data_IF_483101677069
#
_entry.id   IF_483101677069
#
_cell.length_a   1.000
_cell.length_b   1.000
_cell.length_c   1.000
_cell.angle_alpha   90.00
_cell.angle_beta   90.00
_cell.angle_gamma   90.00
#
_symmetry.space_group_name_H-M   'P 1'
#
loop_
_entity.id
_entity.type
_entity.pdbx_description
1 polymer ?
#
# COMPACT_ATOMS: atom_id res chain seq x y z
N UNK A 1 17.09 10.84 -0.96
CA UNK A 1 16.32 11.77 0.11
C UNK A 1 14.92 11.87 -0.85
N UNK A 2 13.61 11.16 -0.04
CA UNK A 2 12.82 11.65 -0.87
C UNK A 2 11.71 12.21 0.25
N UNK A 3 11.35 13.45 -0.80
CA UNK A 3 10.54 14.49 0.22
C UNK A 3 9.35 14.55 0.17
N UNK A 4 8.69 13.88 -0.52
CA UNK A 4 7.22 12.99 -0.65
C UNK A 4 7.25 11.90 -0.16
N UNK A 5 6.18 11.93 0.63
CA UNK A 5 5.70 9.99 1.18
C UNK A 5 4.40 10.14 0.54
N UNK A 6 4.11 8.84 -0.15
CA UNK A 6 2.65 8.80 0.22
C UNK A 6 1.68 8.85 1.47
N UNK A 7 0.35 9.39 1.44
CA UNK A 7 -0.63 9.40 2.33
C UNK A 7 -0.63 8.31 3.12
N UNK A 8 -1.30 8.38 4.31
CA UNK A 8 -1.59 6.77 5.15
C UNK A 8 -2.49 6.29 4.27
N UNK A 9 -3.76 7.07 3.90
CA UNK A 9 -5.08 6.93 3.49
C UNK A 9 -4.70 5.97 2.17
N UNK A 10 -4.02 6.32 1.02
CA UNK A 10 -3.47 5.89 0.23
C UNK A 10 -2.51 4.29 0.78
N UNK A 11 -1.37 4.48 1.27
CA UNK A 11 -1.00 3.06 2.17
C UNK A 11 -1.97 2.17 2.98
N UNK A 12 -2.65 2.47 3.28
CA UNK A 12 -3.99 1.79 3.83
C UNK A 12 -5.24 1.17 3.16
N UNK A 13 -5.22 1.54 2.01
CA UNK A 13 -6.47 1.42 0.53
C UNK A 13 -5.61 0.02 -0.46
N UNK A 14 -3.61 0.77 -0.44
CA UNK A 14 -3.21 -0.68 -1.29
C UNK A 14 -2.72 -2.04 -0.38
N UNK A 15 -2.31 -1.79 1.29
CA UNK A 15 -2.53 -2.29 1.82
C UNK A 15 -3.97 -3.55 1.98
N UNK A 16 -4.92 -2.60 1.84
CA UNK A 16 -6.67 -3.41 2.25
C UNK A 16 -6.54 -3.90 0.70
N UNK A 17 -5.84 -3.80 -0.35
CA UNK A 17 -5.96 -4.04 -1.85
C UNK A 17 -7.49 -3.80 -2.45
N UNK A 18 -7.74 -2.62 -2.22
CA UNK A 18 -9.06 -1.44 -2.21
C UNK A 18 -8.63 -0.46 -3.26
N UNK A 19 -7.29 -0.41 -3.56
CA UNK A 19 -6.82 0.54 -4.41
C UNK A 19 -7.00 0.44 -6.11
N UNK A 20 -7.11 0.96 -6.91
CA UNK A 20 -6.95 0.57 -8.32
C UNK A 20 -5.89 0.77 -9.04
N UNK A 21 -5.41 -0.29 -10.04
CA UNK A 21 -4.67 -0.75 -10.88
C UNK A 21 -3.81 0.37 -11.20
N UNK A 22 -3.97 1.59 -11.99
CA UNK A 22 -2.97 2.76 -12.00
C UNK A 22 -2.65 3.25 -10.83
N UNK A 23 -2.98 3.30 -9.80
CA UNK A 23 -2.82 3.54 -8.41
C UNK A 23 -1.57 2.79 -7.61
N UNK A 24 -2.02 1.41 -7.67
CA UNK A 24 -1.07 0.39 -7.06
C UNK A 24 0.21 0.21 -8.33
N UNK A 25 0.42 0.22 -9.02
CA UNK A 25 1.29 0.48 -9.70
C UNK A 25 2.24 1.67 -9.48
N UNK A 26 2.12 3.10 -9.44
CA UNK A 26 2.48 3.82 -8.92
C UNK A 26 3.06 3.55 -7.65
N UNK A 27 2.76 3.23 -6.50
CA UNK A 27 2.38 2.94 -5.04
C UNK A 27 3.43 1.68 -5.02
N UNK A 28 3.67 0.78 -5.68
CA UNK A 28 4.66 0.13 -6.14
C UNK A 28 6.04 0.32 -6.70
N UNK A 29 5.91 1.75 -7.24
CA UNK A 29 7.26 2.47 -7.85
C UNK A 29 8.05 2.72 -6.96
N UNK A 30 7.16 3.50 -5.96
CA UNK A 30 7.85 4.59 -4.73
C UNK A 30 8.22 3.30 -3.88
N UNK A 31 7.58 2.03 -3.16
CA UNK A 31 8.06 1.81 -2.24
C UNK A 31 9.24 0.60 -2.39
N UNK A 32 9.25 0.53 -4.14
CA UNK A 32 10.77 0.27 -4.45
C UNK A 32 12.02 1.38 -4.10
N UNK A 33 11.38 2.32 -4.45
CA UNK A 33 12.66 4.07 -4.02
C UNK A 33 12.41 3.89 -2.44
N UNK A 34 11.47 4.22 -1.95
CA UNK A 34 11.17 4.90 -0.38
C UNK A 34 11.30 3.71 0.71
N UNK A 35 12.30 3.70 1.37
CA UNK A 35 12.32 2.40 2.36
C UNK A 35 11.15 3.44 3.77
N UNK A 36 10.88 4.26 3.65
CA UNK A 36 9.96 4.82 5.12
C UNK A 36 8.79 4.66 4.84
N UNK A 37 8.03 4.68 3.54
CA UNK A 37 7.27 4.06 3.20
C UNK A 37 6.99 2.81 2.91
N UNK A 38 7.53 2.04 2.92
CA UNK A 38 7.95 0.28 2.76
C UNK A 38 7.68 0.27 4.15
N UNK A 39 8.19 0.83 5.71
CA UNK A 39 7.81 0.20 6.79
C UNK A 39 6.30 0.68 7.18
N UNK A 40 6.20 2.46 7.06
CA UNK A 40 5.10 2.48 7.09
C UNK A 40 3.84 1.17 6.22
N UNK A 41 3.51 1.04 5.28
CA UNK A 41 3.24 -0.07 4.57
C UNK A 41 3.15 -1.67 5.37
N UNK A 42 4.11 -1.87 5.79
CA UNK A 42 4.32 -2.83 7.01
C UNK A 42 3.48 -2.97 8.42
N UNK A 43 3.66 -1.71 8.75
CA UNK A 43 2.82 -0.85 9.74
C UNK A 43 1.24 -1.58 9.48
N UNK A 44 1.02 -0.59 8.73
CA UNK A 44 -0.82 -1.27 7.85
C UNK A 44 -0.86 -1.76 7.55
N UNK A 45 -0.20 -2.82 7.41
CA UNK A 45 -0.27 -4.14 6.55
C UNK A 45 -0.45 -5.34 7.87
N UNK A 46 0.77 -4.96 9.37
CA UNK A 46 -0.03 -5.74 10.39
C UNK A 46 -1.37 -5.14 11.07
N UNK A 47 -1.83 -4.24 11.12
CA UNK A 47 -3.26 -3.31 11.38
C UNK A 47 -4.01 -4.11 10.59
N UNK A 48 -4.06 -4.06 9.41
CA UNK A 48 -4.82 -4.77 8.02
C UNK A 48 -4.85 -6.24 8.85
N UNK A 49 -3.92 -6.98 8.60
CA UNK A 49 -3.46 -8.26 8.59
C UNK A 49 -4.90 -9.19 9.29
N UNK A 50 -5.33 -8.86 10.25
CA UNK A 50 -7.10 -9.12 10.75
C UNK A 50 -7.94 -9.14 9.72
N UNK A 51 -7.84 -8.56 8.82
CA UNK A 51 -8.64 -8.29 7.97
C UNK A 51 -8.81 -9.24 6.58
N UNK A 52 -7.81 -9.02 5.50
CA UNK A 52 -7.20 -9.42 4.16
C UNK A 52 -6.75 -10.90 4.31
N UNK A 53 -8.04 -11.69 4.30
CA UNK A 53 -8.29 -13.06 3.67
C UNK A 53 -9.00 -12.52 2.61
N UNK A 54 -8.15 -13.01 0.99
CA UNK A 54 -8.60 -12.99 0.21
C UNK A 54 -9.77 -11.93 -1.06
N UNK A 55 -9.45 -10.95 -1.45
CA UNK A 55 -10.52 -10.64 -2.54
C UNK A 55 -9.60 -11.14 -3.99
N UNK A 56 -9.73 -12.06 -4.04
CA UNK A 56 -9.16 -12.77 -5.48
C UNK A 56 -11.10 -12.76 -6.01
N UNK A 57 -10.91 -11.56 -6.66
CA UNK A 57 -12.51 -11.31 -7.69
C UNK A 57 -12.64 -10.31 -7.70
N UNK A 58 -12.60 -9.33 -9.03
CA UNK A 58 -13.65 -9.56 -10.21
C UNK A 58 -12.89 -8.90 -11.41
N UNK A 59 -12.51 -9.06 -12.74
CA UNK A 59 -12.69 -10.14 -13.69
C UNK A 59 -11.86 -10.59 -14.54
#
# INVERSE_FOLDING_TARGET
MINHHLNEATLLFYAAGSLGDALSLVVSSHLALCPECRERLRIAQQAGGRFSRRSRRRR
#
